data_IF_205236118265
#
_entry.id   IF_205236118265
#
_cell.length_a   1.000
_cell.length_b   1.000
_cell.length_c   1.000
_cell.angle_alpha   90.00
_cell.angle_beta   90.00
_cell.angle_gamma   90.00
#
_symmetry.space_group_name_H-M   'P 1'
#
loop_
_entity.id
_entity.type
_entity.pdbx_description
1 polymer ?
#
# COMPACT_ATOMS: atom_id res chain seq x y z
N UNK A 1 -9.81 -22.26 1.45
CA UNK A 1 -9.48 -21.39 3.17
C UNK A 1 -8.53 -20.34 2.91
N UNK A 2 -9.21 -19.59 3.75
CA UNK A 2 -8.17 -17.95 3.84
C UNK A 2 -7.05 -18.16 4.31
N UNK A 3 -6.01 -17.65 4.29
CA UNK A 3 -4.77 -17.98 4.67
C UNK A 3 -4.74 -17.29 6.67
N UNK A 4 -4.46 -17.88 6.93
CA UNK A 4 -3.98 -17.36 8.62
C UNK A 4 -3.00 -16.16 8.37
N UNK A 5 -3.66 -14.83 8.42
CA UNK A 5 -3.13 -14.10 8.36
C UNK A 5 -3.03 -12.73 9.67
N UNK A 6 -2.37 -12.39 10.23
CA UNK A 6 -2.41 -11.54 10.97
C UNK A 6 -2.28 -9.73 10.37
N UNK A 7 -2.97 -9.04 10.45
CA UNK A 7 -2.70 -7.20 9.89
C UNK A 7 -2.39 -6.85 11.20
N UNK A 8 -1.09 -6.24 11.44
CA UNK A 8 -0.78 -4.69 12.03
C UNK A 8 -0.83 -3.87 11.75
N UNK A 9 -1.69 -2.86 11.82
CA UNK A 9 -1.40 -1.17 11.61
C UNK A 9 -0.25 -0.56 12.45
N UNK A 10 -0.08 0.14 11.77
CA UNK A 10 1.61 1.25 12.33
C UNK A 10 1.12 2.65 12.52
N UNK A 11 0.22 2.75 12.96
CA UNK A 11 -0.04 4.57 13.22
C UNK A 11 0.91 4.96 14.17
N UNK A 12 1.47 4.24 15.08
CA UNK A 12 3.07 4.77 15.78
C UNK A 12 3.78 3.79 15.61
N UNK A 13 4.06 3.51 14.58
CA UNK A 13 5.22 2.74 14.22
C UNK A 13 6.36 2.89 15.42
N UNK A 14 6.86 1.72 15.90
CA UNK A 14 8.04 1.27 16.75
C UNK A 14 9.06 1.15 15.58
N UNK A 15 10.50 0.98 15.38
CA UNK A 15 11.22 1.15 14.56
C UNK A 15 11.19 -0.33 14.30
N UNK A 16 10.76 -1.36 15.03
CA UNK A 16 11.41 -2.72 14.77
C UNK A 16 9.71 -2.71 13.53
N UNK A 17 9.09 -1.88 13.16
CA UNK A 17 7.67 -2.58 12.46
C UNK A 17 8.16 -1.67 10.85
N UNK A 18 9.04 -0.50 11.45
CA UNK A 18 9.31 0.22 9.83
C UNK A 18 10.52 -0.49 9.06
N UNK A 19 11.54 -1.34 10.43
CA UNK A 19 12.66 -1.56 9.22
C UNK A 19 11.71 -2.94 8.84
N UNK A 20 10.98 -3.75 9.25
CA UNK A 20 10.08 -4.86 8.84
C UNK A 20 9.23 -4.59 7.24
N UNK A 21 8.70 -3.36 7.20
CA UNK A 21 8.44 -2.60 6.39
C UNK A 21 9.15 -2.66 5.20
N UNK A 22 10.18 -1.89 5.27
CA UNK A 22 11.66 -1.81 4.06
C UNK A 22 12.23 -2.78 4.04
N UNK A 23 12.20 -3.64 4.48
CA UNK A 23 12.83 -4.82 4.51
C UNK A 23 12.02 -5.63 3.60
N UNK A 24 10.81 -5.64 3.77
CA UNK A 24 9.56 -6.40 3.09
C UNK A 24 9.91 -5.72 1.43
N UNK A 25 9.84 -4.26 1.65
CA UNK A 25 9.71 -3.88 0.36
C UNK A 25 11.39 -3.63 -0.84
N UNK A 26 11.97 -4.10 -0.19
CA UNK A 26 13.51 -4.99 -1.00
C UNK A 26 13.72 -6.32 -1.42
N UNK A 27 12.60 -7.16 -0.54
CA UNK A 27 12.43 -8.51 -1.32
C UNK A 27 12.33 -8.26 -2.93
N UNK A 28 13.41 -9.06 -4.01
CA UNK A 28 13.02 -9.38 -5.04
C UNK A 28 11.61 -9.61 -5.68
N UNK A 29 10.57 -10.54 -5.21
CA UNK A 29 9.54 -10.90 -5.32
C UNK A 29 8.42 -9.43 -4.87
N UNK A 30 8.71 -8.57 -4.68
CA UNK A 30 8.19 -6.92 -4.41
C UNK A 30 8.26 -6.48 -5.47
N UNK A 31 10.16 -5.80 -5.13
CA UNK A 31 10.32 -4.85 -5.79
C UNK A 31 10.39 -4.78 -7.29
N UNK A 32 10.73 -6.23 -7.98
CA UNK A 32 11.08 -6.04 -9.13
C UNK A 32 10.04 -5.70 -10.16
N UNK A 33 8.66 -5.80 -10.28
CA UNK A 33 7.43 -5.35 -10.89
C UNK A 33 7.61 -3.83 -10.78
N UNK A 34 8.11 -3.27 -9.88
CA UNK A 34 7.90 -1.98 -9.26
C UNK A 34 8.81 -0.99 -10.25
N UNK A 35 9.96 -1.42 -9.81
CA UNK A 35 11.41 -1.06 -10.37
C UNK A 35 11.63 -1.70 -11.72
N UNK A 36 10.82 -2.01 -12.18
CA UNK A 36 10.90 -2.40 -14.08
C UNK A 36 9.81 -1.11 -14.12
N UNK A 37 8.97 -0.99 -13.75
CA UNK A 37 8.48 0.45 -14.29
C UNK A 37 8.66 1.62 -13.71
N UNK A 38 9.47 1.92 -12.75
CA UNK A 38 9.53 3.14 -12.68
C UNK A 38 11.08 3.17 -12.75
N UNK A 39 12.23 2.00 -12.61
CA UNK A 39 13.21 2.16 -12.86
C UNK A 39 14.20 1.93 -11.69
N UNK A 40 15.11 1.11 -11.32
CA UNK A 40 15.67 0.66 -9.87
C UNK A 40 16.30 1.77 -9.28
N UNK A 41 16.73 3.03 -9.39
CA UNK A 41 16.61 4.07 -8.60
C UNK A 41 15.83 4.73 -8.05
N UNK A 42 14.82 5.21 -9.12
CA UNK A 42 13.86 5.69 -8.44
C UNK A 42 12.88 4.93 -7.39
N UNK A 43 12.78 3.56 -7.73
CA UNK A 43 12.32 2.86 -7.05
C UNK A 43 13.25 2.82 -5.55
N UNK A 44 13.93 3.06 -5.33
CA UNK A 44 15.13 3.06 -4.15
C UNK A 44 14.73 4.59 -3.31
N UNK A 45 14.97 5.26 -4.28
CA UNK A 45 14.38 6.69 -3.69
C UNK A 45 13.51 6.68 -2.99
N UNK A 46 12.13 6.26 -4.15
CA UNK A 46 10.39 6.42 -3.21
C UNK A 46 10.62 5.07 -1.87
N UNK A 47 11.46 4.16 -1.82
CA UNK A 47 11.18 3.19 -0.48
C UNK A 47 11.98 3.82 0.72
N UNK A 48 13.15 4.61 0.06
CA UNK A 48 13.73 5.34 1.28
C UNK A 48 13.24 6.83 1.86
N UNK A 49 12.71 7.43 0.73
CA UNK A 49 11.41 8.43 1.39
C UNK A 49 10.16 7.88 2.45
N UNK A 50 9.73 6.74 1.36
CA UNK A 50 8.78 6.24 2.17
C UNK A 50 9.16 5.68 4.19
N UNK A 51 9.93 5.41 3.90
CA UNK A 51 10.84 4.68 5.01
C UNK A 51 11.13 6.24 6.13
N UNK A 52 11.55 6.94 5.33
CA UNK A 52 11.90 8.65 6.21
C UNK A 52 10.70 8.72 6.93
N UNK A 53 9.43 9.09 5.87
CA UNK A 53 8.07 9.79 6.14
C UNK A 53 7.46 8.55 7.27
N UNK A 54 7.49 7.25 7.46
CA UNK A 54 7.23 6.55 8.45
C UNK A 54 7.70 6.62 9.57
N UNK A 55 9.06 6.90 9.36
CA UNK A 55 9.71 7.50 10.98
C UNK A 55 9.49 8.72 12.17
N UNK A 56 8.95 9.98 10.62
CA UNK A 56 8.34 11.02 11.20
C UNK A 56 7.30 10.92 11.37
N UNK A 57 6.47 9.73 11.65
CA UNK A 57 4.70 9.71 11.55
C UNK A 57 4.24 10.80 10.36
N UNK A 58 4.96 11.01 9.53
CA UNK A 58 4.03 11.54 8.10
C UNK A 58 3.04 11.09 7.02
N UNK A 59 3.76 9.46 7.40
CA UNK A 59 2.43 8.37 6.87
C UNK A 59 2.45 7.50 7.96
N UNK A 60 1.00 6.49 7.62
CA UNK A 60 1.24 5.02 8.48
C UNK A 60 1.31 3.75 7.57
N UNK A 61 1.17 2.44 7.82
CA UNK A 61 1.87 1.32 7.46
C UNK A 61 0.70 0.24 7.84
N UNK A 62 0.24 -0.43 7.24
CA UNK A 62 -0.41 -1.54 7.88
C UNK A 62 0.21 -2.99 7.04
N UNK A 63 0.70 -3.71 7.93
CA UNK A 63 1.68 -5.22 7.49
C UNK A 63 1.17 -6.36 8.02
N UNK A 64 0.58 -7.24 6.60
CA UNK A 64 0.26 -8.30 7.06
C UNK A 64 1.44 -9.43 6.82
N UNK A 65 0.89 -10.52 8.31
CA UNK A 65 1.93 -11.52 8.28
C UNK A 65 1.26 -12.39 8.21
N UNK A 66 2.07 -13.76 7.42
CA UNK A 66 1.80 -15.14 7.40
C UNK A 66 2.21 -15.67 8.92
N UNK A 67 1.34 -16.68 9.23
CA UNK A 67 1.59 -17.06 10.68
C UNK A 67 1.45 -19.11 10.19
N UNK A 68 3.02 -19.61 9.98
CA UNK A 68 3.14 -20.63 9.71
C UNK A 68 2.91 -21.46 11.07
N UNK A 69 2.13 -22.09 11.24
CA UNK A 69 1.63 -22.98 12.41
C UNK A 69 2.92 -24.24 12.36
N UNK A 70 3.18 -24.68 11.48
CA UNK A 70 4.08 -25.60 11.28
C UNK A 70 5.52 -25.65 11.84
N UNK A 71 6.16 -24.69 11.38
CA UNK A 71 7.29 -23.97 11.75
C UNK A 71 7.57 -23.11 12.88
N UNK A 72 6.44 -22.45 13.43
CA UNK A 72 6.08 -21.86 14.31
C UNK A 72 6.77 -20.12 13.95
N UNK A 73 6.45 -19.73 12.59
CA UNK A 73 7.30 -18.69 12.10
C UNK A 73 6.24 -18.06 11.94
N UNK A 74 6.60 -16.68 11.80
CA UNK A 74 5.93 -15.61 11.85
C UNK A 74 6.46 -14.73 10.50
N UNK A 75 5.97 -14.30 9.13
CA UNK A 75 6.40 -14.07 8.05
C UNK A 75 6.04 -12.71 7.52
N UNK A 76 6.56 -11.29 7.40
CA UNK A 76 5.61 -10.32 6.89
C UNK A 76 5.53 -10.83 4.93
N UNK A 77 4.19 -10.29 4.84
CA UNK A 77 3.88 -11.04 3.05
C UNK A 77 3.32 -10.08 2.46
N UNK A 78 2.85 -9.03 2.76
CA UNK A 78 2.61 -7.72 2.09
C UNK A 78 2.41 -6.32 3.43
N UNK A 79 2.27 -5.31 2.50
CA UNK A 79 1.73 -4.00 3.43
C UNK A 79 1.32 -3.02 2.09
N UNK A 80 0.63 -1.96 3.05
CA UNK A 80 0.11 -1.30 2.44
C UNK A 80 0.87 0.28 3.21
N UNK A 81 1.21 1.21 2.12
CA UNK A 81 1.66 2.66 2.97
C UNK A 81 0.34 3.89 2.54
N UNK A 82 0.00 4.40 3.59
CA UNK A 82 -0.87 5.67 3.24
C UNK A 82 -0.81 6.98 4.18
N UNK A 83 -1.10 7.73 3.82
CA UNK A 83 -0.88 9.28 4.38
C UNK A 83 -2.33 10.22 4.43
N UNK A 84 -2.41 10.71 5.29
CA UNK A 84 -3.56 12.24 5.08
C UNK A 84 -2.51 13.20 4.19
N UNK A 85 -3.85 13.82 2.98
CA UNK A 85 -3.60 15.30 2.65
C UNK A 85 -3.13 16.06 3.54
N UNK A 86 -2.40 17.18 3.36
CA UNK A 86 -1.93 18.12 4.02
C UNK A 86 -2.88 19.13 3.67
N UNK A 87 -3.69 19.58 2.73
CA UNK A 87 -4.86 20.42 2.59
C UNK A 87 -6.16 20.22 3.22
N UNK A 88 -6.00 18.72 3.85
CA UNK A 88 -7.17 18.21 4.55
C UNK A 88 -7.41 17.15 5.27
N UNK A 89 -8.31 17.12 5.78
CA UNK A 89 -8.31 15.58 6.73
C UNK A 89 -9.03 14.43 6.09
N UNK A 90 -10.05 15.28 4.56
CA UNK A 90 -10.69 14.43 4.19
C UNK A 90 -10.62 13.35 2.86
N UNK A 91 -9.05 13.38 2.50
CA UNK A 91 -8.46 12.25 1.62
C UNK A 91 -7.05 11.81 2.06
N UNK A 92 -7.19 10.53 1.87
CA UNK A 92 -5.93 9.28 2.37
C UNK A 92 -5.81 8.94 0.93
N UNK A 93 -4.63 9.60 0.71
CA UNK A 93 -3.86 8.84 -0.03
C UNK A 93 -2.52 7.54 0.53
N UNK A 94 -3.30 6.71 -0.51
CA UNK A 94 -2.39 5.46 -0.96
C UNK A 94 -1.18 5.47 -1.29
N UNK A 95 0.12 5.41 -1.24
CA UNK A 95 1.40 5.99 -1.28
C UNK A 95 2.02 4.67 -1.99
N UNK A 96 1.32 3.14 -1.36
CA UNK A 96 2.08 2.21 -1.55
C UNK A 96 1.64 0.87 -1.64
N UNK A 97 1.03 -0.04 -2.53
CA UNK A 97 0.74 -1.43 -2.16
C UNK A 97 1.41 -2.41 -2.55
N UNK A 98 2.36 -3.29 -1.91
CA UNK A 98 2.66 -4.63 -2.03
C UNK A 98 2.27 -5.84 -1.53
N UNK A 99 2.43 -6.46 -2.49
CA UNK A 99 2.20 -8.04 -1.80
C UNK A 99 3.16 -9.00 -2.11
N UNK A 100 4.09 -10.26 -1.63
CA UNK A 100 4.66 -10.80 -2.33
C UNK A 100 4.43 -11.94 -2.69
N UNK A 101 4.62 -12.36 -4.31
CA UNK A 101 4.09 -13.05 -5.28
C UNK A 101 3.25 -13.75 -5.21
N UNK A 102 3.90 -14.96 -4.17
CA UNK A 102 3.54 -16.29 -3.91
C UNK A 102 2.79 -16.20 -2.71
N UNK A 103 2.29 -15.10 -2.20
CA UNK A 103 0.71 -14.78 -1.38
C UNK A 103 -0.14 -13.71 -1.94
N UNK A 104 0.36 -13.20 -3.70
CA UNK A 104 -0.57 -12.85 -4.44
C UNK A 104 -2.19 -13.76 -4.93
N UNK A 105 -3.40 -12.76 -5.47
CA UNK A 105 -4.05 -13.69 -5.60
C UNK A 105 -4.92 -14.23 -3.96
N UNK A 106 -4.54 -14.54 -3.23
CA UNK A 106 -4.81 -14.85 -2.06
C UNK A 106 -5.85 -13.92 -0.97
N UNK A 107 -6.29 -12.83 -1.54
CA UNK A 107 -6.94 -11.63 -1.35
C UNK A 107 -6.06 -11.05 0.14
N UNK A 108 -4.66 -11.58 0.19
CA UNK A 108 -3.73 -9.98 0.63
C UNK A 108 -3.64 -8.74 0.49
N UNK A 109 -3.68 -8.43 -0.72
CA UNK A 109 -4.07 -7.13 -0.52
C UNK A 109 -5.19 -6.23 -0.33
N UNK A 110 -6.68 -7.21 -0.92
CA UNK A 110 -7.71 -7.02 -0.47
C UNK A 110 -7.95 -6.76 0.75
N UNK A 111 -7.23 -7.22 1.78
CA UNK A 111 -7.51 -7.48 3.24
C UNK A 111 -6.90 -6.27 4.07
N UNK A 112 -5.71 -5.87 3.60
CA UNK A 112 -5.25 -4.38 3.61
C UNK A 112 -5.85 -3.32 2.84
N UNK A 113 -6.43 -3.58 1.82
CA UNK A 113 -7.03 -2.36 1.45
C UNK A 113 -8.79 -1.83 2.54
N UNK A 114 -8.97 -2.95 2.70
CA UNK A 114 -10.03 -2.90 3.77
C UNK A 114 -9.66 -2.33 5.37
N UNK A 115 -8.52 -2.68 5.66
CA UNK A 115 -7.95 -1.83 7.12
C UNK A 115 -7.65 -0.28 6.42
N UNK A 116 -7.03 -0.08 5.32
CA UNK A 116 -6.91 1.33 5.26
C UNK A 116 -8.14 2.35 5.59
N UNK A 117 -9.42 1.67 4.76
CA UNK A 117 -10.68 1.94 4.45
C UNK A 117 -11.11 2.20 5.93
N UNK A 118 -10.98 1.46 6.70
CA UNK A 118 -11.24 1.02 7.97
C UNK A 118 -10.83 2.95 8.88
N UNK A 119 -9.57 2.74 8.71
CA UNK A 119 -8.97 4.02 9.03
C UNK A 119 -9.18 4.96 8.54
N UNK A 120 -9.11 5.27 7.34
CA UNK A 120 -9.88 6.72 7.07
C UNK A 120 -11.37 6.82 7.21
N UNK A 121 -11.82 5.91 7.37
CA UNK A 121 -13.46 6.23 8.05
C UNK A 121 -12.71 6.82 9.26
N UNK A 122 -12.33 6.19 10.00
CA UNK A 122 -11.83 6.76 11.83
C UNK A 122 -11.50 8.31 11.51
N UNK A 123 -10.41 8.33 10.81
CA UNK A 123 -9.92 10.09 10.38
C UNK A 123 -10.94 10.67 9.66
N UNK A 124 -12.41 10.08 9.47
CA UNK A 124 -13.38 11.30 8.81
C UNK A 124 -13.63 11.92 7.29
N UNK A 125 -12.31 10.81 6.93
CA UNK A 125 -12.08 10.81 5.27
C UNK A 125 -13.25 10.32 4.29
N UNK A 126 -13.22 10.88 2.90
CA UNK A 126 -14.50 10.46 2.23
C UNK A 126 -14.27 10.12 1.44
N UNK A 127 -12.69 10.08 0.99
CA UNK A 127 -11.93 9.67 -0.45
C UNK A 127 -10.47 9.28 -0.32
N UNK A 128 -10.49 8.08 -1.10
CA UNK A 128 -8.86 7.02 -1.16
C UNK A 128 -8.56 7.88 -2.61
N UNK A 129 -7.34 7.88 -2.31
CA UNK A 129 -6.51 8.41 -3.72
C UNK A 129 -4.94 7.64 -3.82
N UNK A 130 -4.53 7.13 -5.27
CA UNK A 130 -3.70 6.66 -5.39
C UNK A 130 -3.03 6.77 -7.09
N UNK A 131 -2.33 6.47 -7.06
CA UNK A 131 -1.46 6.31 -8.49
C UNK A 131 -1.10 4.85 -9.01
N UNK A 132 -1.47 4.57 -10.22
CA UNK A 132 -0.25 3.33 -10.62
C UNK A 132 0.44 3.72 -11.99
N UNK A 133 1.80 3.17 -11.77
CA UNK A 133 2.54 2.84 -13.54
C UNK A 133 1.95 2.91 -14.20
N UNK A 134 1.37 3.19 -15.47
CA UNK A 134 0.76 2.84 -16.41
C UNK A 134 1.24 1.46 -17.23
N UNK A 135 2.46 0.48 -16.75
CA UNK A 135 2.92 -0.18 -16.73
C UNK A 135 2.64 -1.06 -16.11
N UNK A 136 2.39 -1.19 -15.22
CA UNK A 136 1.83 -2.14 -14.09
C UNK A 136 0.40 -2.55 -13.97
N UNK A 137 -0.58 -3.18 -15.12
CA UNK A 137 -1.42 -3.76 -15.59
C UNK A 137 -2.04 -4.49 -14.30
N UNK A 138 -1.19 -4.74 -13.68
CA UNK A 138 -2.00 -5.41 -12.56
C UNK A 138 -2.18 -4.78 -11.20
N UNK A 139 -1.67 -3.96 -11.19
CA UNK A 139 -2.66 -3.35 -10.23
C UNK A 139 -2.78 -2.17 -10.04
N UNK A 140 -3.07 -2.15 -11.63
CA UNK A 140 -4.87 -1.19 -12.65
C UNK A 140 -5.90 -2.24 -11.90
N UNK A 141 -5.80 -3.80 -12.55
CA UNK A 141 -6.39 -4.35 -12.29
C UNK A 141 -7.52 -4.60 -10.47
N UNK A 142 -5.90 -4.50 -9.82
CA UNK A 142 -6.37 -5.15 -8.74
C UNK A 142 -6.97 -3.40 -8.30
N UNK A 143 -6.70 -2.57 -7.88
CA UNK A 143 -7.31 -1.44 -7.53
C UNK A 143 -9.35 -1.24 -8.53
N UNK A 144 -9.17 -1.12 -9.75
CA UNK A 144 -10.47 -1.33 -10.36
C UNK A 144 -11.35 -2.55 -9.51
N UNK A 145 -11.07 -3.78 -9.32
CA UNK A 145 -11.77 -4.73 -8.52
C UNK A 145 -11.79 -4.62 -6.67
N UNK A 146 -10.74 -3.36 -6.25
CA UNK A 146 -11.29 -2.49 -4.82
C UNK A 146 -12.24 -1.62 -5.15
N UNK A 147 -12.31 -0.73 -6.47
CA UNK A 147 -13.69 -0.16 -6.52
C UNK A 147 -12.88 1.10 -6.76
N UNK A 148 -11.95 1.46 -7.08
CA UNK A 148 -11.23 2.91 -7.80
C UNK A 148 -11.54 2.88 -8.97
N UNK A 149 -11.65 3.52 -9.31
CA UNK A 149 -12.23 4.37 -10.49
C UNK A 149 -10.88 5.47 -10.99
N UNK A 150 -10.33 5.25 -12.83
CA UNK A 150 -9.26 5.97 -13.21
C UNK A 150 -9.88 7.75 -13.15
N UNK A 151 -9.45 8.35 -13.05
CA UNK A 151 -9.45 10.19 -13.41
C UNK A 151 -8.88 10.41 -14.40
N UNK A 152 -7.24 10.74 -14.10
CA UNK A 152 -6.47 10.98 -15.51
C UNK A 152 -5.00 10.30 -15.20
N UNK A 153 -4.71 11.03 -16.14
CA UNK A 153 -2.78 10.21 -16.58
C UNK A 153 -2.16 11.43 -16.54
N UNK A 154 -0.89 11.66 -15.22
CA UNK A 154 0.30 11.97 -15.27
C UNK A 154 1.29 11.76 -15.40
N UNK A 155 2.47 12.64 -16.33
CA UNK A 155 3.55 12.04 -16.35
C UNK A 155 4.50 13.10 -15.46
N UNK A 156 5.19 11.72 -14.64
CA UNK A 156 6.47 12.41 -13.70
C UNK A 156 7.33 12.86 -14.50
N UNK A 157 8.44 14.19 -13.90
CA UNK A 157 9.11 14.88 -14.38
C UNK A 157 10.59 14.40 -14.62
N UNK A 158 9.97 12.59 -14.19
CA UNK A 158 11.48 11.22 -15.36
C UNK A 158 10.14 10.86 -16.28
N UNK A 159 9.38 11.09 -17.02
CA UNK A 159 8.84 11.06 -17.43
C UNK A 159 8.14 9.35 -17.11
N UNK A 160 7.72 8.84 -16.68
CA UNK A 160 7.17 7.79 -15.80
C UNK A 160 5.60 8.35 -15.90
N UNK A 161 4.78 8.00 -16.88
CA UNK A 161 3.25 7.87 -16.92
C UNK A 161 2.56 6.98 -15.60
N UNK A 162 1.72 7.78 -15.04
CA UNK A 162 0.90 7.60 -14.11
C UNK A 162 -0.48 7.59 -14.06
N UNK A 163 -1.24 6.61 -13.83
CA UNK A 163 -2.76 6.75 -13.75
C UNK A 163 -3.33 7.20 -11.99
N UNK A 164 -3.94 7.93 -12.50
CA UNK A 164 -4.69 8.48 -11.18
C UNK A 164 -5.93 7.68 -10.88
N UNK A 165 -6.21 7.02 -9.88
CA UNK A 165 -7.45 6.86 -9.21
C UNK A 165 -7.94 7.49 -8.07
N UNK A 166 -9.30 7.06 -7.83
CA UNK A 166 -9.94 7.52 -6.65
C UNK A 166 -11.25 6.26 -5.81
N UNK A 167 -11.62 6.04 -4.62
CA UNK A 167 -12.39 5.57 -4.52
C UNK A 167 -12.60 6.72 -3.67
N UNK A 168 -14.31 6.72 -3.85
CA UNK A 168 -15.39 7.37 -2.61
C UNK A 168 -15.71 6.43 -1.32
N UNK A 169 -14.96 6.77 -0.30
CA UNK A 169 -15.80 5.99 1.33
C UNK A 169 -17.28 6.38 1.18
N UNK A 170 -17.77 5.41 1.21
CA UNK A 170 -19.38 5.45 1.56
C UNK A 170 -19.49 5.54 3.14
N UNK A 171 -20.16 6.27 3.71
CA UNK A 171 -20.43 6.03 4.98
C UNK A 171 -21.55 4.91 5.16
N UNK A 172 -20.75 4.52 5.94
CA UNK A 172 -21.80 2.62 6.68
C UNK A 172 -23.26 3.29 7.57
N UNK A 173 -24.24 3.46 6.42
CA UNK A 173 -25.77 3.84 7.10
C UNK A 173 -26.19 3.09 8.26
N UNK A 174 -25.79 3.77 9.40
CA UNK A 174 -26.26 3.03 10.49
C UNK A 174 -27.81 2.40 10.40
#
# INVERSE_FOLDING_TARGET
>A
MPLPLEIATTSHAHDAQINEVTDLLCKPGICGPASDALGQETYTEAVADLSRRLSLGECAAALARYIDKRSDTIKPVGTVIYSQDSDGPRIVNLELIAVREKYRLRQVGTQLMKIVEEEARLFGAIQLQTQAPQKMPGLQSFLAANGFYYIRMKESEGGVLFLRYKKDIKDKKI
#
